data_IF_252959423970
#
_entry.id   IF_252959423970
#
_cell.length_a   1.000
_cell.length_b   1.000
_cell.length_c   1.000
_cell.angle_alpha   90.00
_cell.angle_beta   90.00
_cell.angle_gamma   90.00
#
_symmetry.space_group_name_H-M   'P 1'
#
loop_
_entity.id
_entity.type
_entity.pdbx_description
1 polymer ?
#
# COMPACT_ATOMS: atom_id res chain seq x y z
N UNK A 1 19.48 -39.58 -2.62
CA UNK A 1 18.28 -38.58 -1.92
C UNK A 1 18.01 -37.32 -2.32
N UNK A 2 16.74 -36.87 -2.55
CA UNK A 2 15.69 -36.74 -3.55
C UNK A 2 16.11 -35.05 -3.91
N UNK A 3 16.14 -34.46 -5.27
CA UNK A 3 15.39 -33.53 -5.44
C UNK A 3 14.27 -33.26 -5.42
N UNK A 4 14.66 -32.51 -4.19
CA UNK A 4 13.04 -31.35 -3.71
C UNK A 4 12.08 -30.79 -4.73
N UNK A 5 11.16 -31.08 -5.53
CA UNK A 5 11.18 -30.41 -6.71
C UNK A 5 9.87 -29.33 -6.00
N UNK A 6 10.64 -27.90 -6.13
CA UNK A 6 9.85 -26.76 -5.84
C UNK A 6 8.69 -26.64 -6.58
N UNK A 7 7.31 -26.93 -6.31
CA UNK A 7 6.49 -26.53 -6.91
C UNK A 7 6.08 -24.80 -7.60
N UNK A 8 5.25 -24.92 -8.66
CA UNK A 8 5.02 -23.66 -9.02
C UNK A 8 3.89 -22.72 -8.21
N UNK A 9 4.32 -21.80 -7.29
CA UNK A 9 3.78 -21.00 -6.68
C UNK A 9 3.53 -20.12 -6.93
N UNK A 10 4.88 -19.14 -7.59
CA UNK A 10 5.38 -17.97 -7.96
C UNK A 10 4.26 -16.98 -8.37
N UNK A 11 3.73 -17.59 -9.24
CA UNK A 11 2.76 -16.71 -10.30
C UNK A 11 2.21 -15.67 -9.45
N UNK A 12 1.13 -16.36 -9.16
CA UNK A 12 -0.37 -15.88 -8.00
C UNK A 12 0.75 -15.05 -6.88
N UNK A 13 1.24 -15.88 -5.89
CA UNK A 13 1.82 -15.51 -5.01
C UNK A 13 2.26 -13.78 -5.32
N UNK A 14 3.64 -13.72 -6.60
CA UNK A 14 4.29 -12.77 -6.89
C UNK A 14 2.59 -11.21 -7.39
N UNK A 15 1.61 -11.92 -8.29
CA UNK A 15 0.26 -10.89 -7.98
C UNK A 15 -0.27 -10.40 -6.93
N UNK A 16 -0.87 -11.56 -5.86
CA UNK A 16 -0.77 -10.79 -3.98
C UNK A 16 -0.11 -10.03 -4.06
N UNK A 17 1.42 -10.45 -3.69
CA UNK A 17 1.82 -9.28 -3.18
C UNK A 17 2.17 -7.86 -3.96
N UNK A 18 2.15 -7.97 -4.87
CA UNK A 18 1.73 -7.01 -6.06
C UNK A 18 1.12 -6.05 -5.87
N UNK A 19 -0.48 -6.72 -5.34
CA UNK A 19 -2.01 -6.01 -4.81
C UNK A 19 -1.73 -5.34 -3.73
N UNK A 20 -1.16 -6.32 -2.76
CA UNK A 20 -0.85 -5.61 -1.29
C UNK A 20 0.29 -4.01 -1.32
N UNK A 21 1.41 -3.91 -2.57
CA UNK A 21 1.96 -3.11 -2.50
C UNK A 21 1.13 -2.11 -2.81
N UNK A 22 0.27 -2.00 -3.70
CA UNK A 22 -0.32 -1.15 -4.79
C UNK A 22 -1.51 -0.51 -3.43
N UNK A 23 -1.97 -1.46 -2.86
CA UNK A 23 -2.58 -0.48 -2.26
C UNK A 23 -2.36 -0.23 -1.33
N UNK A 24 -1.10 -0.46 -0.74
CA UNK A 24 -0.26 0.51 0.39
C UNK A 24 0.00 1.63 -0.16
N UNK A 25 0.40 1.78 -1.55
CA UNK A 25 1.43 3.22 -2.21
C UNK A 25 -0.03 3.90 -2.62
N UNK A 26 -1.57 3.19 -2.23
CA UNK A 26 -2.65 4.09 -2.53
C UNK A 26 -2.68 5.12 -1.45
N UNK A 27 -2.55 4.22 -0.38
CA UNK A 27 -2.56 5.20 0.69
C UNK A 27 -1.67 6.50 1.24
N UNK A 28 -0.40 6.05 0.72
CA UNK A 28 0.64 7.31 0.60
C UNK A 28 0.50 8.47 -0.07
N UNK A 29 -0.46 7.95 -1.15
CA UNK A 29 -1.35 9.29 -1.46
C UNK A 29 -2.46 10.06 -1.24
N UNK A 30 -3.05 8.89 -0.47
CA UNK A 30 -4.56 9.45 0.65
C UNK A 30 -4.03 10.16 2.03
N UNK A 31 -2.78 10.07 2.45
CA UNK A 31 -2.70 10.75 3.65
C UNK A 31 -2.11 12.39 3.55
N UNK A 32 -2.31 12.85 2.18
CA UNK A 32 -2.06 14.40 1.85
C UNK A 32 -3.33 14.85 2.78
N UNK A 33 -4.45 14.53 2.86
CA UNK A 33 -6.12 14.99 2.96
C UNK A 33 -6.38 14.65 5.01
N UNK A 34 -5.08 14.03 5.26
CA UNK A 34 -5.16 13.84 6.53
C UNK A 34 -4.71 11.94 7.15
N UNK A 35 -4.76 11.95 7.73
CA UNK A 35 -4.62 10.43 8.58
C UNK A 35 -5.35 9.79 8.23
N UNK A 36 -4.74 8.62 7.46
CA UNK A 36 -5.52 7.48 7.21
C UNK A 36 -6.28 6.39 7.84
N UNK A 37 -7.28 6.52 7.89
CA UNK A 37 -8.09 5.17 8.85
C UNK A 37 -7.48 3.84 8.78
N UNK A 38 -7.66 3.39 9.85
CA UNK A 38 -7.30 1.73 9.75
C UNK A 38 -8.77 1.02 8.77
N UNK A 39 -8.09 0.27 7.64
CA UNK A 39 -9.13 -0.55 6.96
C UNK A 39 -8.78 -1.78 6.70
N UNK A 40 -9.62 -3.19 6.61
CA UNK A 40 -9.77 -3.71 6.33
C UNK A 40 -8.93 -4.79 5.16
N UNK A 41 -8.53 -3.81 4.16
CA UNK A 41 -7.65 -4.04 3.17
C UNK A 41 -6.20 -3.23 3.26
N UNK A 42 -5.76 -2.44 4.34
CA UNK A 42 -4.77 -1.76 4.71
C UNK A 42 -4.28 -3.42 5.69
N UNK A 43 -4.96 -3.74 6.30
CA UNK A 43 -4.80 -4.92 7.11
C UNK A 43 -4.42 -6.63 7.05
N UNK A 44 -4.99 -6.28 5.44
CA UNK A 44 -4.46 -7.52 4.49
C UNK A 44 -3.67 -7.26 3.87
N UNK A 45 -3.11 -5.92 3.07
CA UNK A 45 -2.23 -5.41 2.58
C UNK A 45 -0.89 -5.94 3.67
N UNK A 46 -0.79 -5.58 4.59
CA UNK A 46 0.01 -5.32 5.42
C UNK A 46 0.57 -6.88 6.17
N UNK A 47 -0.92 -7.63 6.25
CA UNK A 47 -0.28 -8.99 6.49
C UNK A 47 0.46 -9.79 5.17
N UNK A 48 -0.40 -9.84 4.00
CA UNK A 48 0.66 -9.95 2.49
C UNK A 48 1.83 -10.06 2.95
N UNK A 49 1.74 -9.13 2.99
CA UNK A 49 3.66 -8.34 2.67
C UNK A 49 4.51 -8.87 4.26
N UNK A 50 3.68 -8.52 5.03
CA UNK A 50 5.16 -9.83 6.17
C UNK A 50 4.89 -11.21 6.04
N UNK A 51 3.93 -11.86 5.68
CA UNK A 51 4.45 -13.26 4.32
C UNK A 51 5.05 -13.41 4.12
N UNK A 52 5.65 -12.94 2.98
CA UNK A 52 6.58 -12.48 1.88
C UNK A 52 7.87 -12.10 2.76
N UNK A 53 8.26 -11.26 3.74
CA UNK A 53 8.98 -10.54 4.86
C UNK A 53 10.07 -12.11 5.30
N UNK A 54 11.03 -11.52 5.79
CA UNK A 54 12.21 -12.73 6.46
C UNK A 54 11.59 -12.22 8.28
N UNK A 55 10.52 -12.23 8.21
CA UNK A 55 9.61 -12.69 9.70
C UNK A 55 9.96 -10.67 10.72
N UNK A 56 10.63 -10.01 10.06
CA UNK A 56 10.88 -9.01 10.83
C UNK A 56 9.64 -7.97 10.74
N UNK A 57 8.90 -7.90 11.97
CA UNK A 57 7.49 -7.38 12.26
C UNK A 57 7.70 -6.08 12.05
N UNK A 58 9.20 -5.54 12.67
CA UNK A 58 9.10 -3.51 12.33
C UNK A 58 8.74 -2.70 11.29
N UNK A 59 9.05 -2.85 9.99
CA UNK A 59 8.50 -1.84 9.14
C UNK A 59 7.52 -1.66 8.82
N UNK A 60 6.38 -3.17 9.00
CA UNK A 60 4.82 -3.41 9.03
C UNK A 60 4.32 -2.22 10.11
N UNK A 61 4.72 -2.75 10.90
CA UNK A 61 4.12 -1.92 12.96
C UNK A 61 4.84 -0.51 12.97
N UNK A 62 5.43 -0.11 11.98
CA UNK A 62 5.90 1.55 11.80
C UNK A 62 5.22 2.03 10.79
N UNK A 63 5.15 1.30 9.44
CA UNK A 63 3.78 1.71 8.81
C UNK A 63 2.62 2.08 8.83
N UNK A 64 1.84 0.81 9.89
CA UNK A 64 0.41 0.93 10.85
C UNK A 64 0.97 2.04 11.85
N UNK A 65 1.93 2.60 12.59
CA UNK A 65 1.50 3.85 12.88
C UNK A 65 1.65 5.08 12.32
N UNK A 66 2.98 5.23 11.18
CA UNK A 66 2.85 6.46 10.54
C UNK A 66 1.74 6.76 9.64
N UNK A 67 0.80 5.80 9.18
CA UNK A 67 -0.63 6.12 8.46
C UNK A 67 -1.38 6.94 9.39
N UNK A 68 -1.25 6.28 10.62
CA UNK A 68 -2.46 6.70 11.51
C UNK A 68 -1.65 8.64 12.33
N UNK A 69 -0.57 8.85 12.03
CA UNK A 69 -0.26 9.82 12.58
C UNK A 69 -0.75 11.21 12.16
N UNK A 70 -1.46 11.99 13.19
CA UNK A 70 -1.98 13.41 12.02
C UNK A 70 -0.89 14.25 11.95
N UNK A 71 0.13 14.08 12.47
CA UNK A 71 1.25 14.99 12.40
C UNK A 71 1.08 16.28 13.58
N UNK A 72 -0.11 16.07 13.99
CA UNK A 72 -0.53 18.02 15.05
C UNK A 72 0.31 18.58 15.84
N UNK A 73 1.31 18.54 15.49
CA UNK A 73 2.66 18.87 16.17
C UNK A 73 3.04 19.84 15.05
N UNK A 74 3.04 20.07 14.10
CA UNK A 74 3.47 20.58 13.06
C UNK A 74 2.87 22.37 12.96
N UNK A 75 3.49 23.38 12.67
CA UNK A 75 2.78 24.51 13.27
C UNK A 75 1.93 25.36 11.68
N UNK A 76 1.89 24.31 10.74
CA UNK A 76 0.82 24.58 9.87
C UNK A 76 0.20 23.64 8.88
N UNK A 77 -1.06 23.55 8.90
CA UNK A 77 -1.81 22.08 8.05
C UNK A 77 -0.75 22.03 6.78
N UNK A 78 0.03 22.74 5.90
CA UNK A 78 0.43 22.53 4.80
C UNK A 78 1.59 22.04 5.04
N UNK A 79 2.75 22.45 6.57
CA UNK A 79 4.08 21.36 7.25
C UNK A 79 3.48 19.70 7.45
N UNK A 80 1.92 19.65 8.28
CA UNK A 80 1.88 18.96 8.59
C UNK A 80 1.59 17.89 7.07
N UNK A 81 0.69 18.03 5.96
CA UNK A 81 0.67 17.60 4.91
C UNK A 81 1.79 17.06 4.57
N UNK A 82 2.51 18.00 4.31
CA UNK A 82 4.27 17.51 3.70
C UNK A 82 4.80 15.99 4.53
N UNK A 83 4.66 16.42 5.70
CA UNK A 83 5.48 15.58 6.63
C UNK A 83 4.87 14.22 6.68
N UNK A 84 3.16 14.08 6.79
CA UNK A 84 2.14 12.61 6.66
C UNK A 84 2.91 11.87 5.16
N UNK A 85 3.45 12.74 4.34
CA UNK A 85 3.22 12.38 2.80
C UNK A 85 4.29 11.55 2.94
N UNK A 86 5.79 12.57 3.16
CA UNK A 86 7.32 12.02 3.09
C UNK A 86 7.62 11.09 3.91
N UNK A 87 6.71 11.08 5.40
CA UNK A 87 6.73 9.77 7.08
C UNK A 87 6.27 8.80 5.94
N UNK A 88 5.19 8.53 5.90
CA UNK A 88 4.77 7.53 5.38
C UNK A 88 5.10 6.88 4.24
N UNK A 89 5.66 7.74 3.04
CA UNK A 89 6.42 7.26 2.18
C UNK A 89 7.95 6.37 2.44
N UNK A 90 8.17 7.34 3.19
CA UNK A 90 9.52 6.84 3.97
C UNK A 90 9.58 5.18 4.58
N UNK A 91 8.28 5.25 5.01
CA UNK A 91 8.25 4.15 6.11
C UNK A 91 7.47 3.02 5.06
N UNK A 92 7.05 3.16 3.78
CA UNK A 92 6.63 2.41 2.76
C UNK A 92 7.58 2.24 2.42
N UNK A 93 8.95 2.40 2.13
CA UNK A 93 10.12 2.15 1.40
C UNK A 93 11.19 0.61 2.83
N UNK A 94 10.64 1.37 3.96
CA UNK A 94 11.02 -0.09 4.42
C UNK A 94 9.86 -1.25 4.46
N UNK A 95 8.96 -1.06 4.15
CA UNK A 95 8.51 -1.92 3.80
C UNK A 95 8.53 -2.81 2.70
N UNK A 96 9.01 -2.35 1.45
CA UNK A 96 9.43 -2.67 0.38
C UNK A 96 11.17 -3.49 0.38
N UNK A 97 11.86 -2.65 1.16
CA UNK A 97 13.08 -3.60 1.89
C UNK A 97 12.78 -4.73 2.06
N UNK A 98 12.47 -4.99 3.26
CA UNK A 98 11.65 -5.93 4.14
C UNK A 98 10.98 -7.29 3.00
N UNK A 99 9.99 -6.84 2.15
CA UNK A 99 9.83 -7.88 1.29
C UNK A 99 10.98 -8.47 -0.26
N UNK A 100 12.35 -7.61 0.12
CA UNK A 100 12.78 -7.84 -0.92
C UNK A 100 13.14 -7.09 -2.29
N UNK A 101 12.27 -6.12 -2.25
CA UNK A 101 12.46 -5.01 -3.42
C UNK A 101 13.16 -3.63 -2.23
N UNK A 102 13.86 -3.36 -3.91
CA UNK A 102 15.14 -2.01 -3.68
C UNK A 102 14.09 -0.89 -3.95
N UNK A 103 14.04 -0.28 -3.22
CA UNK A 103 13.33 1.30 -3.30
C UNK A 103 13.87 1.93 -4.48
N UNK A 104 13.68 1.95 -5.81
CA UNK A 104 14.66 3.01 -6.44
C UNK A 104 12.89 3.87 -6.83
N UNK A 105 13.36 5.12 -7.52
CA UNK A 105 12.59 6.15 -8.39
C UNK A 105 11.31 5.45 -9.18
N UNK A 106 12.19 4.39 -9.73
CA UNK A 106 11.11 3.72 -10.75
C UNK A 106 9.54 2.47 -10.38
N UNK A 107 10.96 2.47 -9.43
CA UNK A 107 9.70 1.28 -8.32
C UNK A 107 8.56 2.21 -8.31
N UNK A 108 8.97 3.32 -7.23
CA UNK A 108 8.01 3.96 -6.64
C UNK A 108 7.27 4.80 -7.88
N UNK A 109 7.50 5.14 -9.17
CA UNK A 109 6.77 6.01 -10.00
C UNK A 109 5.90 4.67 -10.20
N UNK A 110 6.13 3.70 -10.35
CA UNK A 110 5.33 2.39 -10.89
C UNK A 110 4.18 2.10 -10.08
N UNK A 111 4.43 2.16 -9.12
CA UNK A 111 3.57 1.67 -8.02
C UNK A 111 2.43 2.38 -7.75
N UNK A 112 2.59 3.88 -7.53
CA UNK A 112 1.90 4.95 -7.62
C UNK A 112 1.14 5.17 -8.80
N UNK A 113 1.83 5.01 -10.25
CA UNK A 113 0.59 4.87 -11.09
C UNK A 113 -0.28 3.74 -11.10
N UNK A 114 0.44 2.54 -10.42
CA UNK A 114 -0.56 1.42 -10.47
C UNK A 114 -1.85 1.59 -9.63
N UNK A 115 -1.40 2.23 -8.30
CA UNK A 115 -2.51 2.83 -7.24
C UNK A 115 -3.56 3.77 -7.85
N UNK A 116 -2.85 4.88 -8.77
CA UNK A 116 -3.79 5.70 -9.23
C UNK A 116 -5.15 4.85 -10.07
N UNK A 117 -4.16 4.42 -11.40
CA UNK A 117 -5.28 3.02 -12.46
C UNK A 117 -6.02 2.83 -11.86
N UNK A 118 -6.04 1.31 -10.47
CA UNK A 118 -6.59 0.46 -9.31
C UNK A 118 -7.58 1.81 -8.88
N UNK A 119 -7.44 3.13 -8.59
CA UNK A 119 -8.24 3.91 -8.05
C UNK A 119 -9.36 4.53 -8.82
N UNK A 120 -8.92 4.48 -9.95
CA UNK A 120 -9.70 5.26 -11.31
C UNK A 120 -10.75 4.29 -11.75
N UNK A 121 -10.28 2.75 -11.55
CA UNK A 121 -10.97 1.87 -11.95
C UNK A 121 -12.07 1.44 -11.53
N UNK A 122 -11.78 1.41 -10.05
CA UNK A 122 -12.97 1.92 -8.46
C UNK A 122 -13.55 2.23 -9.07
N UNK A 123 -13.84 4.00 -8.92
CA UNK A 123 -14.52 4.84 -9.44
C UNK A 123 -14.98 4.66 -10.33
N UNK A 124 -14.96 4.53 -12.13
CA UNK A 124 -15.48 4.27 -12.26
C UNK A 124 -16.40 2.76 -12.62
N UNK A 125 -16.21 2.07 -11.35
CA UNK A 125 -17.11 0.66 -11.50
C UNK A 125 -18.56 1.41 -10.47
N UNK A 126 -17.99 1.76 -9.31
CA UNK A 126 -19.11 2.64 -8.43
C UNK A 126 -20.20 3.70 -9.06
N UNK A 127 -19.45 4.38 -10.43
CA UNK A 127 -20.26 5.27 -10.95
C UNK A 127 -20.98 4.60 -11.88
N UNK A 128 -20.63 3.27 -12.83
CA UNK A 128 -21.06 2.78 -13.22
C UNK A 128 -22.74 1.46 -12.63
N UNK A 129 -22.16 1.10 -11.34
CA UNK A 129 -23.28 0.36 -10.34
C UNK A 129 -24.72 1.79 -9.92
N UNK A 130 -24.05 2.59 -9.73
CA UNK A 130 -25.33 4.03 -9.43
C UNK A 130 -26.08 4.12 -10.64
N UNK A 131 -25.56 4.79 -11.81
CA UNK A 131 -25.91 4.96 -12.93
C UNK A 131 -26.85 3.47 -13.74
N UNK A 132 -26.30 2.33 -13.49
CA UNK A 132 -27.48 1.10 -13.55
C UNK A 132 -28.97 1.24 -13.29
N UNK A 133 -30.12 1.62 -14.06
CA UNK A 133 -31.43 1.49 -13.76
C UNK A 133 -31.84 0.54 -13.35
N UNK A 134 -32.42 0.45 -12.31
CA UNK A 134 -32.98 -0.70 -11.18
C UNK A 134 -34.19 -0.50 -11.96
N UNK A 135 -34.35 -2.22 -12.92
CA UNK A 135 -35.37 -1.99 -14.05
C UNK A 135 -36.58 -2.97 -12.83
N UNK A 136 -37.58 -1.82 -11.90
CA UNK A 136 -38.74 -2.50 -11.42
C UNK A 136 -39.44 -3.21 -12.52
#
# INVERSE_FOLDING_TARGET
>A
MDRVPVAPVKAATDRTLRLALITLAELVERVEDGPAPPTTATRLALAVCFQHSRGDREPFAHFWRTMRDPCAHQATETIARYCRTTYLMTSFRGVLRAVGIEPTATVEIDLRRAARNAKAARDAFDQAQKNCPTSR
#
